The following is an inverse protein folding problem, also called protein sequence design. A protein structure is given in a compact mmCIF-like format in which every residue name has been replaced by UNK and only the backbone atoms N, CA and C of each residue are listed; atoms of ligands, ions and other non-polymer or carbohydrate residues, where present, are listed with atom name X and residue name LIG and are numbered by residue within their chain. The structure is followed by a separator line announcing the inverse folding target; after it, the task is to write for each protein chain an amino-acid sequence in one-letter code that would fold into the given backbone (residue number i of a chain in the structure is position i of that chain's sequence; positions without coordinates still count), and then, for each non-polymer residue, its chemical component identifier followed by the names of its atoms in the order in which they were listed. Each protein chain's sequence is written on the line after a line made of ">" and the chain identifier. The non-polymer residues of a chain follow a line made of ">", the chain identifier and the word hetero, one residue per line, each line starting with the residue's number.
data_IF_417271943153
#
_entry.id   IF_417271943153
#
_cell.length_a   1.000
_cell.length_b   1.000
_cell.length_c   1.000
_cell.angle_alpha   90.00
_cell.angle_beta   90.00
_cell.angle_gamma   90.00
#
_symmetry.space_group_name_H-M   'P 1'
#
loop_
_entity.id
_entity.type
_entity.pdbx_description
1 polymer ?
#
# COMPACT_ATOMS: atom_id res chain seq x y z
N UNK A 1 42.93 10.33 -5.48
CA UNK A 1 41.22 10.70 -6.31
C UNK A 1 40.34 9.35 -6.60
N UNK A 2 40.14 8.66 -6.12
CA UNK A 2 39.25 7.58 -6.44
C UNK A 2 38.01 8.20 -7.44
N UNK A 3 37.59 8.72 -8.55
CA UNK A 3 37.02 8.66 -9.60
C UNK A 3 35.55 7.90 -8.97
N UNK A 4 34.78 7.97 -8.32
CA UNK A 4 33.67 7.33 -7.96
C UNK A 4 32.59 7.61 -9.35
N UNK A 5 32.78 6.16 -10.31
CA UNK A 5 31.31 6.52 -11.20
C UNK A 5 30.47 7.48 -10.91
N UNK A 6 29.96 7.61 -12.82
CA UNK A 6 29.18 8.58 -12.73
C UNK A 6 27.82 7.33 -12.60
N UNK A 7 27.18 6.89 -11.60
CA UNK A 7 26.42 6.08 -11.27
C UNK A 7 25.26 6.25 -11.52
N UNK A 8 24.61 6.60 -11.96
CA UNK A 8 23.51 7.05 -12.23
C UNK A 8 22.48 6.24 -12.11
N UNK A 9 21.40 5.21 -11.88
CA UNK A 9 20.93 4.08 -11.81
C UNK A 9 21.64 2.76 -11.98
N UNK A 10 22.41 2.56 -11.10
CA UNK A 10 22.85 1.28 -10.98
C UNK A 10 22.39 0.49 -10.23
N UNK A 11 22.73 -0.71 -9.47
CA UNK A 11 22.32 -1.78 -8.42
C UNK A 11 23.61 -2.04 -8.10
N UNK A 12 23.66 -1.76 -7.00
CA UNK A 12 25.34 -1.79 -6.28
C UNK A 12 24.96 -2.92 -5.27
N UNK A 13 26.04 -4.38 -5.39
CA UNK A 13 25.52 -5.33 -5.28
C UNK A 13 27.42 -5.52 -3.79
N UNK A 14 27.11 -5.38 -2.75
CA UNK A 14 28.40 -5.86 -1.76
C UNK A 14 28.73 -7.13 -1.37
N UNK A 15 29.94 -7.56 -1.50
CA UNK A 15 30.23 -8.66 -0.75
C UNK A 15 30.73 -8.32 0.49
N UNK A 16 30.81 -9.55 1.40
CA UNK A 16 31.28 -9.40 2.49
C UNK A 16 32.76 -9.42 3.06
N UNK A 17 33.55 -10.00 1.98
CA UNK A 17 34.97 -10.01 1.66
C UNK A 17 35.27 -10.02 0.49
N UNK A 18 36.51 -9.33 0.01
CA UNK A 18 36.98 -9.04 -1.11
C UNK A 18 37.21 -10.58 -1.89
N UNK A 19 36.22 -10.72 -2.98
CA UNK A 19 36.74 -11.79 -4.21
C UNK A 19 37.78 -11.89 -4.55
N UNK A 20 38.93 -12.85 -4.16
CA UNK A 20 39.82 -13.07 -4.83
C UNK A 20 39.94 -13.07 -5.99
N UNK A 21 38.92 -14.05 -7.10
CA UNK A 21 38.10 -14.11 -8.67
C UNK A 21 37.50 -13.17 -9.30
N UNK A 22 37.16 -11.72 -8.85
CA UNK A 22 36.78 -10.76 -9.00
C UNK A 22 36.40 -10.48 -10.63
N UNK A 23 37.87 -10.82 -11.34
CA UNK A 23 37.64 -10.84 -13.11
C UNK A 23 37.28 -12.09 -13.42
N UNK A 24 37.17 -12.91 -13.06
CA UNK A 24 36.41 -14.33 -13.59
C UNK A 24 34.73 -14.56 -13.15
N UNK A 25 34.66 -13.35 -11.84
CA UNK A 25 32.91 -13.49 -11.58
C UNK A 25 32.46 -12.97 -12.41
N UNK A 26 32.70 -11.49 -12.69
CA UNK A 26 31.88 -10.84 -13.87
C UNK A 26 31.03 -11.14 -15.36
N UNK A 27 31.90 -12.25 -15.75
CA UNK A 27 31.56 -12.53 -17.09
C UNK A 27 30.45 -13.87 -16.36
N UNK A 28 30.78 -14.57 -15.51
CA UNK A 28 29.58 -15.59 -14.99
C UNK A 28 28.37 -15.18 -14.11
N UNK A 29 28.34 -13.98 -13.57
CA UNK A 29 27.19 -13.20 -12.95
C UNK A 29 26.47 -12.64 -14.23
N UNK A 30 27.16 -12.18 -15.29
CA UNK A 30 26.59 -11.56 -16.92
C UNK A 30 26.13 -12.51 -17.87
N UNK A 31 26.44 -13.43 -17.56
CA UNK A 31 25.96 -14.56 -18.42
C UNK A 31 24.69 -15.10 -17.56
N UNK A 32 24.23 -15.22 -16.41
CA UNK A 32 23.96 -16.11 -15.16
C UNK A 32 22.64 -15.35 -15.18
N UNK A 33 22.57 -13.83 -15.41
CA UNK A 33 21.39 -12.43 -15.44
C UNK A 33 21.30 -12.12 -16.94
N UNK A 34 21.97 -12.77 -18.16
CA UNK A 34 21.63 -12.29 -19.52
C UNK A 34 22.08 -11.21 -20.06
N UNK A 35 23.45 -11.06 -19.35
CA UNK A 35 23.72 -9.35 -19.14
C UNK A 35 25.23 -9.59 -20.16
N UNK A 36 25.52 -8.54 -20.99
CA UNK A 36 26.86 -8.42 -21.13
C UNK A 36 28.13 -8.44 -20.16
N UNK A 37 29.11 -8.77 -20.37
CA UNK A 37 30.10 -9.02 -19.82
C UNK A 37 30.49 -7.37 -19.52
N UNK A 38 30.05 -6.20 -20.32
CA UNK A 38 30.35 -4.76 -20.01
C UNK A 38 29.07 -4.53 -19.21
N UNK A 39 28.32 -4.77 -18.88
CA UNK A 39 27.56 -4.14 -18.23
C UNK A 39 27.02 -4.75 -16.31
N UNK A 40 28.95 -5.28 -16.10
CA UNK A 40 28.86 -5.82 -15.13
C UNK A 40 30.22 -5.01 -14.54
N UNK A 41 30.25 -4.02 -13.77
CA UNK A 41 31.69 -3.62 -13.56
C UNK A 41 32.04 -4.06 -11.63
N UNK A 42 33.05 -4.74 -11.85
CA UNK A 42 33.08 -4.55 -10.36
C UNK A 42 34.01 -4.30 -9.82
N UNK A 43 34.21 -3.51 -8.52
CA UNK A 43 34.64 -2.41 -7.78
C UNK A 43 36.15 -3.10 -7.46
N UNK A 44 37.18 -1.76 -7.70
CA UNK A 44 38.26 -2.03 -7.68
C UNK A 44 38.99 -3.01 -6.51
N UNK A 45 38.38 -2.66 -5.35
CA UNK A 45 38.72 -3.81 -4.11
C UNK A 45 38.33 -5.10 -4.20
N UNK A 46 37.62 -5.25 -4.98
CA UNK A 46 36.93 -6.51 -5.43
C UNK A 46 35.66 -6.56 -4.08
N UNK A 47 35.12 -5.80 -3.75
CA UNK A 47 34.09 -5.81 -2.27
C UNK A 47 32.85 -5.44 -2.87
N UNK A 48 32.44 -5.15 -4.34
CA UNK A 48 31.18 -4.87 -4.92
C UNK A 48 31.38 -5.30 -6.49
N UNK A 49 29.75 -5.12 -6.88
CA UNK A 49 29.55 -5.47 -8.53
C UNK A 49 28.82 -4.30 -8.62
N UNK A 50 28.64 -3.58 -9.43
CA UNK A 50 27.41 -2.91 -10.16
C UNK A 50 26.92 -3.49 -11.50
N UNK A 51 25.44 -3.47 -11.43
CA UNK A 51 24.61 -3.62 -12.48
C UNK A 51 23.93 -2.58 -13.20
N UNK A 52 23.24 -2.77 -14.38
CA UNK A 52 22.26 -1.84 -14.72
C UNK A 52 20.94 -1.80 -13.80
N UNK A 53 20.54 -1.04 -13.26
CA UNK A 53 19.17 -0.85 -12.26
C UNK A 53 17.74 -1.69 -13.21
N UNK A 54 17.81 -1.11 -14.71
CA UNK A 54 17.11 -1.56 -15.31
C UNK A 54 16.83 -3.04 -15.44
N UNK A 55 17.80 -3.99 -16.04
CA UNK A 55 17.93 -5.21 -16.39
C UNK A 55 17.94 -5.98 -15.23
N UNK A 56 18.32 -5.75 -14.28
CA UNK A 56 18.87 -6.86 -13.07
C UNK A 56 17.53 -7.03 -11.90
N UNK A 57 17.24 -7.69 -11.01
CA UNK A 57 16.45 -7.65 -9.69
C UNK A 57 17.67 -8.18 -8.85
N UNK A 58 17.78 -7.15 -8.13
CA UNK A 58 18.53 -7.60 -6.90
C UNK A 58 18.70 -8.32 -6.22
N UNK A 59 17.32 -9.78 -5.99
CA UNK A 59 17.31 -10.52 -5.45
C UNK A 59 17.79 -11.71 -6.16
N UNK A 60 17.79 -11.55 -7.42
CA UNK A 60 18.56 -12.83 -8.85
C UNK A 60 19.93 -12.44 -8.64
N UNK A 61 20.37 -11.25 -8.57
CA UNK A 61 21.98 -11.16 -8.64
C UNK A 61 22.31 -11.71 -7.09
N UNK A 62 21.68 -11.13 -5.96
CA UNK A 62 22.35 -11.97 -4.94
C UNK A 62 22.04 -13.68 -4.81
N UNK A 63 21.05 -14.16 -5.19
CA UNK A 63 20.77 -15.82 -5.51
C UNK A 63 22.36 -16.04 -6.24
N UNK A 64 22.04 -15.52 -7.50
CA UNK A 64 23.37 -16.23 -7.90
C UNK A 64 24.79 -15.85 -7.92
N UNK A 65 24.99 -14.96 -6.53
CA UNK A 65 26.38 -14.63 -6.31
C UNK A 65 26.67 -15.46 -4.90
N UNK A 66 25.58 -15.97 -4.14
CA UNK A 66 25.03 -17.22 -3.14
C UNK A 66 25.48 -18.37 -3.37
N UNK A 67 25.06 -18.40 -4.64
CA UNK A 67 25.23 -19.98 -5.40
C UNK A 67 26.94 -20.15 -6.00
N UNK A 68 27.48 -19.35 -5.71
CA UNK A 68 29.27 -18.72 -5.83
C UNK A 68 29.91 -19.13 -4.39
N UNK A 69 29.12 -18.70 -3.43
CA UNK A 69 29.95 -19.02 -2.11
C UNK A 69 29.62 -18.06 -2.20
N UNK A 70 29.72 -16.42 -2.04
CA UNK A 70 29.58 -15.03 -1.81
C UNK A 70 28.39 -14.97 -0.85
N UNK A 71 29.00 -14.25 0.03
CA UNK A 71 28.17 -13.55 1.06
C UNK A 71 27.94 -12.10 0.33
N UNK A 72 26.81 -11.87 0.28
CA UNK A 72 25.85 -10.33 -0.43
C UNK A 72 25.57 -9.92 0.19
N UNK A 73 25.60 -8.41 0.72
CA UNK A 73 24.62 -7.55 1.15
C UNK A 73 24.36 -7.05 -0.29
N UNK A 74 23.49 -7.13 -0.73
CA UNK A 74 22.21 -5.69 -1.34
C UNK A 74 22.27 -4.32 -0.22
N UNK A 75 22.93 -3.66 -0.63
CA UNK A 75 22.64 -2.30 0.19
C UNK A 75 20.82 -1.96 -0.24
N UNK A 76 20.58 -1.41 1.08
CA UNK A 76 19.16 -1.24 0.93
C UNK A 76 18.47 -0.61 -0.45
N UNK A 77 17.70 -1.21 -1.08
CA UNK A 77 17.48 -1.19 -2.34
C UNK A 77 16.58 0.71 -1.72
N UNK A 78 16.80 1.66 -2.42
CA UNK A 78 16.20 2.64 -1.53
C UNK A 78 14.50 2.78 -1.72
N UNK A 79 14.33 3.00 -0.47
CA UNK A 79 13.56 3.20 0.53
C UNK A 79 12.27 3.54 -0.18
N UNK A 80 11.72 3.38 -0.85
CA UNK A 80 10.64 3.80 -2.00
C UNK A 80 9.21 3.75 -0.63
N UNK A 81 8.25 4.94 -0.73
CA UNK A 81 7.09 5.16 0.14
C UNK A 81 5.95 4.99 -0.99
N UNK A 82 5.14 5.08 -0.43
CA UNK A 82 3.11 5.37 -1.03
C UNK A 82 2.99 6.85 0.17
N UNK A 83 2.50 7.71 -0.87
CA UNK A 83 1.43 8.75 -0.08
C UNK A 83 0.42 8.91 -0.40
N UNK A 84 -1.19 8.58 0.56
CA UNK A 84 -2.15 9.18 0.66
C UNK A 84 -2.49 10.62 0.50
N UNK A 85 -3.28 11.27 -0.47
CA UNK A 85 -3.50 13.11 0.08
C UNK A 85 -4.77 12.37 0.50
N UNK A 86 -5.66 12.88 1.31
CA UNK A 86 -7.18 12.63 2.04
C UNK A 86 -7.67 13.82 2.04
N UNK A 87 -8.56 13.93 1.61
CA UNK A 87 -9.58 15.54 1.96
C UNK A 87 -10.15 15.47 3.38
N UNK A 88 -10.14 16.38 4.31
CA UNK A 88 -10.62 16.27 5.44
C UNK A 88 -12.30 17.32 5.14
N UNK A 89 -13.07 16.64 6.03
CA UNK A 89 -14.69 16.81 5.57
C UNK A 89 -14.60 18.58 5.31
N UNK A 90 -15.40 19.11 4.60
CA UNK A 90 -15.48 20.44 4.33
C UNK A 90 -14.22 21.02 2.90
N UNK A 91 -12.75 20.06 2.94
CA UNK A 91 -12.12 20.59 1.64
C UNK A 91 -12.50 20.73 0.57
N UNK A 92 -12.15 21.74 -0.05
CA UNK A 92 -12.70 21.96 -1.09
C UNK A 92 -11.27 21.65 -2.50
N UNK A 93 -11.97 20.20 -3.09
CA UNK A 93 -11.06 19.85 -3.69
C UNK A 93 -10.29 20.05 -4.91
N UNK A 94 -11.51 21.08 -5.49
CA UNK A 94 -10.41 22.09 -6.27
C UNK A 94 -9.19 22.57 -6.45
N UNK A 95 -9.79 23.24 -4.93
CA UNK A 95 -8.05 24.21 -4.91
C UNK A 95 -7.26 23.26 -3.76
N UNK A 96 -7.65 21.96 -3.35
CA UNK A 96 -6.53 21.06 -3.28
C UNK A 96 -5.93 20.28 -4.42
N UNK A 97 -6.88 19.60 -5.17
CA UNK A 97 -6.23 19.80 -6.35
C UNK A 97 -5.06 20.71 -7.52
N UNK A 98 -5.80 22.04 -7.37
CA UNK A 98 -4.62 22.96 -8.06
C UNK A 98 -2.97 22.54 -7.10
N UNK A 99 -3.16 22.94 -5.71
CA UNK A 99 -2.01 23.11 -4.91
C UNK A 99 -1.28 21.78 -5.19
N UNK A 100 -1.77 20.54 -5.28
CA UNK A 100 -1.35 19.19 -5.76
C UNK A 100 -0.49 19.06 -6.67
N UNK A 101 -1.50 19.47 -7.88
CA UNK A 101 -0.62 19.87 -9.29
C UNK A 101 0.47 20.42 -9.08
N UNK A 102 0.68 21.75 -8.63
CA UNK A 102 1.84 22.40 -8.26
C UNK A 102 3.16 21.76 -7.72
N UNK A 103 2.68 20.87 -6.52
CA UNK A 103 3.55 19.94 -5.88
C UNK A 103 4.13 18.55 -6.55
N UNK A 104 2.99 18.11 -7.35
CA UNK A 104 3.35 16.91 -8.09
C UNK A 104 3.56 17.14 -9.52
N UNK A 105 3.30 17.93 -9.93
CA UNK A 105 3.65 18.26 -11.51
C UNK A 105 2.41 17.66 -12.32
N UNK A 106 1.40 17.15 -11.91
CA UNK A 106 -0.15 15.78 -12.36
C UNK A 106 -0.62 17.01 -12.52
N UNK A 107 -1.73 16.99 -13.62
CA UNK A 107 -2.95 17.89 -13.68
C UNK A 107 -3.99 17.48 -12.81
N UNK A 108 -4.45 19.01 -12.79
CA UNK A 108 -5.42 19.00 -11.60
C UNK A 108 -6.63 18.32 -11.77
N UNK A 109 -7.28 18.24 -12.72
CA UNK A 109 -8.96 17.77 -13.04
C UNK A 109 -8.53 16.40 -13.05
N UNK A 110 -7.57 15.55 -12.50
CA UNK A 110 -7.46 14.08 -12.67
C UNK A 110 -7.19 13.90 -11.32
N UNK A 111 -6.55 15.28 -10.54
CA UNK A 111 -6.44 14.89 -8.96
C UNK A 111 -7.63 15.38 -8.58
N UNK A 112 -8.01 16.72 -8.83
CA UNK A 112 -10.04 16.58 -8.56
C UNK A 112 -10.70 15.60 -8.25
N UNK A 113 -10.43 14.89 -9.47
CA UNK A 113 -12.04 13.50 -9.31
C UNK A 113 -11.15 12.74 -8.76
N UNK A 114 -10.10 12.16 -8.36
CA UNK A 114 -9.87 11.31 -7.04
C UNK A 114 -9.99 11.89 -6.09
N UNK A 115 -9.65 12.99 -5.63
CA UNK A 115 -9.81 13.91 -4.34
C UNK A 115 -11.12 13.69 -3.60
N UNK A 116 -12.54 13.70 -4.62
CA UNK A 116 -13.51 13.40 -4.29
C UNK A 116 -14.07 12.07 -4.23
N UNK A 117 -13.16 11.14 -4.28
CA UNK A 117 -13.40 9.36 -3.85
C UNK A 117 -12.57 9.65 -2.27
N UNK A 118 -13.24 8.67 -1.79
CA UNK A 118 -12.57 8.85 -0.03
C UNK A 118 -11.99 8.34 0.10
N UNK A 119 -10.86 7.80 -0.55
CA UNK A 119 -9.61 7.13 -0.43
C UNK A 119 -8.64 8.38 -1.28
N UNK A 120 -9.08 9.44 -1.25
CA UNK A 120 -8.18 10.59 -2.03
C UNK A 120 -7.30 10.05 -2.89
N UNK A 121 -6.08 10.90 -2.98
CA UNK A 121 -5.17 10.53 -3.86
C UNK A 121 -3.88 9.65 -3.65
N UNK A 122 -3.96 8.43 -4.19
CA UNK A 122 -2.64 7.84 -4.16
C UNK A 122 -2.05 7.82 -4.71
N UNK A 123 -0.12 8.25 -4.38
CA UNK A 123 1.12 8.16 -4.92
C UNK A 123 2.10 6.98 -4.55
N UNK A 124 2.65 5.95 -5.42
CA UNK A 124 2.75 4.86 -5.58
C UNK A 124 4.78 5.05 -5.47
N UNK A 125 5.20 4.14 -4.80
CA UNK A 125 7.09 4.24 -5.20
C UNK A 125 7.62 5.26 -5.24
N UNK A 126 7.49 6.27 -4.36
CA UNK A 126 8.25 7.41 -4.81
C UNK A 126 9.67 7.29 -4.03
N UNK A 127 10.47 8.20 -4.31
CA UNK A 127 11.41 8.13 -3.48
C UNK A 127 11.19 8.85 -2.17
N UNK A 128 12.15 8.15 -1.04
CA UNK A 128 11.73 8.68 -0.03
C UNK A 128 12.12 10.07 0.49
N UNK A 129 13.23 10.48 0.06
CA UNK A 129 13.31 12.09 0.18
C UNK A 129 12.31 13.17 -0.60
N UNK A 130 11.84 12.59 -1.74
CA UNK A 130 10.10 13.17 -2.47
C UNK A 130 9.33 13.15 -1.72
N UNK A 131 9.17 11.71 -1.36
CA UNK A 131 7.95 11.49 -0.29
C UNK A 131 7.83 12.03 1.10
N UNK A 132 9.40 12.49 1.77
CA UNK A 132 8.71 13.55 2.96
C UNK A 132 8.93 14.58 2.48
N UNK A 133 9.29 15.35 1.55
CA UNK A 133 9.22 16.64 1.17
C UNK A 133 8.01 16.91 0.83
N UNK A 134 7.01 16.08 0.50
CA UNK A 134 5.81 15.94 0.12
C UNK A 134 4.26 16.06 1.42
N UNK A 135 5.04 15.23 2.23
CA UNK A 135 4.68 15.11 3.25
C UNK A 135 4.96 15.99 4.61
N UNK A 136 6.20 17.03 4.13
CA UNK A 136 6.64 18.21 5.23
C UNK A 136 5.75 19.52 4.20
N UNK A 137 5.62 19.43 3.04
CA UNK A 137 4.55 20.48 2.39
C UNK A 137 3.33 20.57 2.88
N UNK A 138 2.37 19.36 3.45
CA UNK A 138 1.25 18.96 3.70
C UNK A 138 1.39 19.66 5.32
N UNK A 139 2.20 20.05 6.26
CA UNK A 139 1.96 19.82 7.38
C UNK A 139 1.20 20.83 8.05
N UNK A 140 1.21 22.18 7.40
CA UNK A 140 0.50 23.08 7.82
C UNK A 140 -0.86 23.19 7.09
N UNK A 141 -1.02 22.52 6.72
CA UNK A 141 -2.75 22.41 5.89
C UNK A 141 -3.55 21.80 7.16
N UNK A 142 -4.37 22.34 6.65
CA UNK A 142 -5.73 22.13 7.79
C UNK A 142 -7.04 21.07 6.68
N UNK A 143 -6.71 20.96 5.81
CA UNK A 143 -7.70 20.90 4.66
C UNK A 143 -7.30 19.19 4.04
N UNK A 144 -6.38 18.98 4.47
CA UNK A 144 -5.74 17.73 3.50
C UNK A 144 -5.11 16.53 5.24
N UNK A 145 -5.17 15.15 5.09
CA UNK A 145 -4.46 14.38 6.12
C UNK A 145 -3.39 13.94 5.03
N UNK A 146 -2.30 13.33 5.31
CA UNK A 146 -1.27 12.43 4.55
C UNK A 146 -0.71 11.60 5.26
N UNK A 147 -0.76 10.50 4.63
CA UNK A 147 -0.45 8.83 5.30
C UNK A 147 0.73 8.52 4.50
N UNK A 148 1.34 7.60 5.00
CA UNK A 148 2.62 7.17 4.66
C UNK A 148 2.45 5.55 4.60
N UNK A 149 3.36 5.07 4.09
CA UNK A 149 3.95 3.11 4.11
C UNK A 149 5.15 3.11 2.92
N UNK A 150 5.66 2.72 3.73
CA UNK A 150 6.56 1.61 3.53
C UNK A 150 6.07 0.68 2.48
N UNK A 151 6.26 0.38 1.44
CA UNK A 151 5.84 -0.31 0.05
C UNK A 151 6.35 -1.85 0.72
N UNK A 152 7.41 -2.53 1.21
CA UNK A 152 8.26 -3.27 1.20
C UNK A 152 7.63 -3.66 2.29
N UNK A 153 7.88 -2.92 3.94
CA UNK A 153 7.10 -3.49 4.88
C UNK A 153 5.30 -3.24 5.12
N UNK A 154 4.77 -2.90 4.27
CA UNK A 154 3.72 -2.90 4.28
C UNK A 154 2.94 -4.16 4.09
N UNK A 155 1.88 -4.48 4.93
CA UNK A 155 0.68 -5.16 4.77
C UNK A 155 -0.82 -4.88 3.93
N UNK A 156 -0.78 -5.65 2.98
CA UNK A 156 -1.85 -5.52 2.03
C UNK A 156 -3.09 -6.46 2.60
N UNK A 157 -4.39 -6.14 2.02
CA UNK A 157 -5.73 -7.46 2.10
C UNK A 157 -5.92 -6.85 0.53
N UNK A 158 -6.35 -7.96 0.27
CA UNK A 158 -7.36 -8.83 -1.27
C UNK A 158 -8.52 -7.99 -1.09
N UNK A 159 -9.30 -7.65 -1.46
CA UNK A 159 -10.55 -6.62 -1.85
C UNK A 159 -11.57 -7.42 -3.32
N UNK A 160 -12.59 -7.79 -3.42
CA UNK A 160 -13.55 -7.81 -4.61
C UNK A 160 -13.68 -8.82 -4.88
N UNK A 161 -14.35 -9.49 -6.41
CA UNK A 161 -14.72 -10.85 -6.42
C UNK A 161 -13.59 -11.50 -6.75
N UNK A 162 -13.51 -12.59 -6.21
CA UNK A 162 -12.56 -14.15 -6.30
C UNK A 162 -13.08 -14.79 -7.99
N UNK A 163 -12.21 -14.91 -8.30
CA UNK A 163 -11.97 -16.00 -9.37
C UNK A 163 -12.16 -17.67 -8.85
N UNK A 164 -12.27 -18.73 -9.29
CA UNK A 164 -12.16 -19.80 -8.97
C UNK A 164 -10.99 -20.33 -8.91
N UNK A 165 -10.18 -19.64 -10.05
CA UNK A 165 -8.22 -20.00 -10.21
C UNK A 165 -7.82 -19.21 -9.30
N UNK A 166 -8.16 -18.11 -8.91
CA UNK A 166 -7.78 -17.47 -7.39
C UNK A 166 -7.81 -18.08 -6.23
N UNK A 167 -8.83 -18.09 -5.93
CA UNK A 167 -9.38 -18.97 -5.13
C UNK A 167 -8.78 -19.97 -4.59
N UNK A 168 -7.89 -20.77 -5.36
CA UNK A 168 -7.52 -22.37 -5.66
C UNK A 168 -6.05 -21.93 -5.45
N UNK A 169 -5.09 -20.78 -5.93
CA UNK A 169 -4.35 -20.54 -5.53
C UNK A 169 -3.99 -19.45 -4.24
N UNK A 170 -4.83 -19.01 -3.99
CA UNK A 170 -4.95 -18.45 -2.31
C UNK A 170 -4.88 -19.53 -1.26
N UNK A 171 -5.68 -20.67 -1.83
CA UNK A 171 -6.19 -21.93 -0.70
C UNK A 171 -4.23 -22.52 -0.77
N UNK A 172 -3.72 -22.61 -1.66
CA UNK A 172 -2.80 -23.05 -2.07
C UNK A 172 -1.48 -22.40 -1.00
N UNK A 173 -1.92 -21.35 -0.91
CA UNK A 173 -0.64 -19.99 -0.24
C UNK A 173 -0.86 -20.20 1.26
N UNK A 174 -1.94 -20.77 1.39
CA UNK A 174 -2.57 -20.48 2.85
C UNK A 174 -3.14 -19.47 3.48
N UNK A 175 -3.48 -18.73 2.66
CA UNK A 175 -4.20 -17.86 2.52
C UNK A 175 -5.61 -17.61 2.91
N UNK A 176 -6.22 -17.27 3.97
CA UNK A 176 -7.30 -16.61 4.75
C UNK A 176 -8.20 -15.03 4.53
N UNK A 177 -9.41 -15.26 3.88
CA UNK A 177 -9.89 -14.10 4.56
C UNK A 177 -10.29 -13.86 5.12
N UNK A 178 -10.63 -12.13 5.70
CA UNK A 178 -10.81 -11.43 7.20
C UNK A 178 -12.43 -11.25 6.90
N UNK A 179 -13.35 -11.79 7.84
CA UNK A 179 -14.62 -11.90 7.60
C UNK A 179 -14.84 -10.47 8.28
N UNK A 180 -14.08 -9.95 9.20
CA UNK A 180 -14.23 -8.57 9.70
C UNK A 180 -14.44 -7.49 8.85
N UNK A 181 -13.12 -7.25 8.01
CA UNK A 181 -13.42 -6.06 7.33
C UNK A 181 -13.70 -6.87 5.63
N UNK A 182 -13.93 -8.30 5.47
CA UNK A 182 -14.36 -8.31 4.34
C UNK A 182 -13.32 -8.58 3.19
N UNK A 183 -12.12 -8.78 3.51
CA UNK A 183 -10.81 -9.10 2.58
C UNK A 183 -11.06 -10.48 2.17
N UNK A 184 -10.58 -11.00 1.04
CA UNK A 184 -10.63 -12.02 0.36
C UNK A 184 -9.60 -12.81 0.53
N UNK A 185 -8.20 -12.53 0.61
CA UNK A 185 -6.91 -12.91 1.89
C UNK A 185 -6.59 -11.57 2.01
N UNK A 186 -6.08 -11.78 3.71
CA UNK A 186 -5.47 -10.60 4.67
C UNK A 186 -4.12 -10.76 5.12
N UNK A 187 -2.82 -10.34 5.10
CA UNK A 187 -2.00 -10.10 5.92
C UNK A 187 -0.97 -10.36 4.79
N UNK A 188 -0.95 -10.03 3.77
CA UNK A 188 -0.07 -10.26 2.11
C UNK A 188 1.11 -9.42 2.70
N UNK A 189 2.11 -10.14 2.26
CA UNK A 189 3.55 -8.64 2.08
C UNK A 189 3.76 -8.72 0.72
N UNK A 190 4.29 -8.13 0.47
CA UNK A 190 4.62 -7.09 -0.75
C UNK A 190 5.13 -8.22 -1.74
N UNK A 191 5.42 -9.32 -1.53
CA UNK A 191 5.63 -10.16 -2.63
C UNK A 191 4.47 -10.81 -3.06
N UNK A 192 3.93 -11.15 -2.09
CA UNK A 192 2.73 -11.95 -2.29
C UNK A 192 1.62 -10.79 -3.16
N UNK A 193 1.32 -9.87 -2.51
CA UNK A 193 0.76 -9.09 -3.23
C UNK A 193 0.94 -8.38 -4.74
N UNK A 194 2.39 -8.72 -5.16
CA UNK A 194 2.72 -7.87 -6.46
C UNK A 194 2.62 -9.28 -7.32
N UNK A 195 2.81 -10.51 -6.62
CA UNK A 195 2.35 -11.72 -7.32
C UNK A 195 0.70 -12.08 -7.79
N UNK A 196 0.12 -12.06 -7.06
CA UNK A 196 -1.37 -11.69 -6.96
C UNK A 196 -1.48 -10.58 -8.31
N UNK A 197 -1.36 -9.52 -7.81
CA UNK A 197 -1.90 -8.69 -9.24
C UNK A 197 -1.07 -9.05 -10.55
N UNK A 198 0.34 -9.59 -10.62
CA UNK A 198 0.66 -9.71 -11.85
C UNK A 198 0.21 -11.23 -12.54
N UNK A 199 -0.50 -11.81 -11.68
CA UNK A 199 -1.01 -13.23 -11.71
C UNK A 199 -2.71 -13.09 -12.68
N UNK A 200 -3.40 -12.43 -11.30
CA UNK A 200 -4.68 -12.27 -11.68
C UNK A 200 -5.03 -10.91 -11.76
N UNK A 201 -4.32 -10.04 -12.23
CA UNK A 201 -4.69 -8.87 -12.55
C UNK A 201 -5.83 -7.85 -11.19
N UNK A 202 -5.35 -8.98 -10.22
CA UNK A 202 -6.38 -7.83 -8.74
C UNK A 202 -5.08 -7.48 -7.70
N UNK A 203 -5.02 -6.34 -7.78
CA UNK A 203 -4.36 -5.29 -6.93
C UNK A 203 -4.71 -5.27 -5.71
N UNK A 204 -3.86 -5.91 -4.20
CA UNK A 204 -4.48 -5.92 -2.57
C UNK A 204 -4.07 -4.31 -2.21
N UNK A 205 -4.62 -4.43 -1.28
CA UNK A 205 -4.80 -2.62 -1.05
C UNK A 205 -3.89 -2.82 0.32
N UNK A 206 -2.92 -1.86 0.22
CA UNK A 206 -2.30 -1.55 1.43
C UNK A 206 -2.79 -1.23 2.80
N UNK A 207 -3.09 -1.73 3.73
CA UNK A 207 -3.76 -1.59 4.87
C UNK A 207 -3.91 -0.18 5.69
N UNK A 208 -2.31 0.64 5.71
CA UNK A 208 -2.80 1.76 6.10
C UNK A 208 -3.29 2.64 5.11
N UNK A 209 -3.64 2.65 4.04
CA UNK A 209 -4.68 3.14 3.16
C UNK A 209 -5.92 3.16 3.01
N UNK A 210 -6.10 1.73 3.87
CA UNK A 210 -7.45 1.63 3.54
C UNK A 210 -8.34 2.08 4.75
N UNK A 211 -9.27 3.05 3.97
CA UNK A 211 -10.79 3.40 4.43
C UNK A 211 -12.40 2.29 4.52
N UNK A 212 -13.19 2.45 5.65
CA UNK A 212 -14.15 1.76 5.80
C UNK A 212 -15.42 2.73 6.51
N UNK A 213 -16.53 2.50 5.42
CA UNK A 213 -17.59 2.98 5.86
C UNK A 213 -18.14 1.96 7.33
N UNK A 214 -18.18 2.45 8.49
CA UNK A 214 -18.94 1.44 9.66
C UNK A 214 -20.87 1.56 9.26
N UNK A 215 -21.47 0.52 8.93
CA UNK A 215 -23.18 0.37 8.57
C UNK A 215 -23.54 -0.43 9.34
N UNK A 216 -24.74 0.46 9.59
CA UNK A 216 -25.40 -0.46 10.95
C UNK A 216 -26.28 -1.53 10.35
N UNK A 217 -26.61 -2.53 10.84
CA UNK A 217 -27.00 -3.76 10.15
C UNK A 217 -28.43 -3.94 10.85
N UNK A 218 -28.64 -3.58 11.80
CA UNK A 218 -29.88 -3.81 13.09
C UNK A 218 -29.42 -3.21 14.29
N UNK A 219 -30.59 -3.51 15.65
CA UNK A 219 -30.89 -2.61 16.42
C UNK A 219 -30.20 -3.57 17.69
N UNK A 220 -30.19 -4.28 16.97
CA UNK A 220 -29.46 -5.53 17.94
C UNK A 220 -30.22 -6.01 19.47
N UNK A 221 -29.64 -5.42 20.39
CA UNK A 221 -30.20 -5.80 22.17
C UNK A 221 -30.60 -4.39 22.15
N UNK A 222 -30.74 -3.04 21.62
CA UNK A 222 -31.31 -2.24 22.13
C UNK A 222 -32.73 -1.95 21.25
N UNK A 223 -33.61 -1.65 21.75
CA UNK A 223 -34.71 -0.67 20.66
C UNK A 223 -34.19 0.14 20.07
N UNK A 224 -35.48 0.34 18.75
CA UNK A 224 -35.17 1.12 17.59
C UNK A 224 -34.89 2.87 18.17
N UNK A 225 -35.83 3.40 19.07
CA UNK A 225 -36.09 4.18 19.86
C UNK A 225 -34.57 4.40 20.42
N UNK A 226 -34.26 3.78 21.56
CA UNK A 226 -32.74 3.88 22.28
C UNK A 226 -31.48 3.67 21.52
N UNK A 227 -31.98 2.92 20.05
CA UNK A 227 -30.39 3.31 19.10
C UNK A 227 -30.87 4.28 18.17
N UNK A 228 -31.61 4.92 18.13
CA UNK A 228 -31.93 6.42 17.53
C UNK A 228 -31.52 7.59 18.53
N UNK A 229 -32.06 7.72 19.86
CA UNK A 229 -31.33 8.53 21.15
C UNK A 229 -30.10 8.12 20.98
N UNK A 230 -29.22 7.20 20.76
CA UNK A 230 -27.58 7.34 20.58
C UNK A 230 -26.85 7.71 19.26
N UNK A 231 -27.26 7.44 17.99
CA UNK A 231 -26.96 7.54 16.88
C UNK A 231 -27.59 8.86 15.99
N UNK A 232 -28.87 9.34 16.28
CA UNK A 232 -29.77 10.47 15.86
C UNK A 232 -28.74 11.58 15.58
N UNK A 233 -28.17 12.22 16.79
CA UNK A 233 -27.06 13.08 17.60
C UNK A 233 -25.87 13.12 16.63
N UNK A 234 -25.38 12.39 16.56
CA UNK A 234 -23.97 11.67 15.96
C UNK A 234 -24.34 11.64 14.09
N UNK A 235 -25.45 11.03 13.54
CA UNK A 235 -25.29 10.88 12.27
C UNK A 235 -26.39 11.48 11.55
N UNK A 236 -27.52 12.10 12.74
CA UNK A 236 -28.33 12.86 11.90
C UNK A 236 -29.58 11.86 11.27
N UNK A 237 -30.15 10.76 11.55
CA UNK A 237 -29.95 9.70 11.36
C UNK A 237 -31.72 9.57 12.46
N UNK A 238 -32.63 9.53 11.17
CA UNK A 238 -34.02 9.00 11.83
C UNK A 238 -34.32 7.49 12.16
N UNK A 239 -35.80 7.82 13.20
CA UNK A 239 -35.91 6.32 13.94
C UNK A 239 -36.58 5.70 12.96
N UNK A 240 -37.04 6.01 11.87
CA UNK A 240 -37.51 5.37 10.94
C UNK A 240 -36.55 4.65 9.69
N UNK A 241 -35.01 5.36 9.85
CA UNK A 241 -34.13 4.85 8.99
C UNK A 241 -33.35 3.60 9.89
N UNK A 242 -33.27 3.77 11.42
CA UNK A 242 -32.80 3.32 12.54
C UNK A 242 -33.13 1.88 12.16
N UNK A 243 -35.07 2.11 12.45
CA UNK A 243 -35.56 0.70 12.71
C UNK A 243 -35.70 0.11 11.50
N UNK A 244 -35.15 0.15 10.47
CA UNK A 244 -35.40 -0.16 9.21
C UNK A 244 -33.90 -0.76 8.80
N UNK A 245 -33.22 -0.60 9.46
CA UNK A 245 -31.57 -1.02 8.92
C UNK A 245 -31.73 -2.29 9.12
N UNK A 246 -31.09 -2.98 8.30
CA UNK A 246 -30.75 -4.94 8.48
C UNK A 246 -29.43 -5.18 7.75
N UNK A 247 -29.39 -6.32 7.86
CA UNK A 247 -27.78 -6.78 6.69
C UNK A 247 -27.76 -7.03 5.17
N UNK A 248 -29.52 -6.96 4.96
CA UNK A 248 -29.93 -6.87 3.43
C UNK A 248 -29.97 -5.38 2.84
N UNK A 249 -30.51 -4.39 4.20
CA UNK A 249 -30.39 -2.78 3.82
C UNK A 249 -29.89 -2.13 4.70
N UNK A 250 -28.34 -1.97 5.19
CA UNK A 250 -27.65 -1.67 5.74
C UNK A 250 -27.29 -0.27 5.95
N UNK A 251 -27.21 0.78 7.10
CA UNK A 251 -27.33 2.49 6.66
C UNK A 251 -26.16 2.74 7.67
N UNK A 252 -25.27 3.44 6.74
CA UNK A 252 -24.57 3.55 7.15
C UNK A 252 -23.84 4.90 8.01
N UNK A 253 -23.22 4.81 9.36
CA UNK A 253 -23.37 5.73 10.70
C UNK A 253 -21.88 6.14 10.41
N UNK A 254 -20.71 6.18 10.21
CA UNK A 254 -19.80 6.37 10.05
C UNK A 254 -19.30 6.12 8.67
N UNK A 255 -18.57 7.05 8.08
CA UNK A 255 -17.74 6.81 6.39
C UNK A 255 -16.08 7.47 6.81
N UNK A 256 -15.61 6.71 5.65
CA UNK A 256 -14.32 6.84 5.62
C UNK A 256 -13.15 6.64 6.71
N UNK A 257 -13.12 5.80 7.47
CA UNK A 257 -13.07 5.99 8.87
C UNK A 257 -11.70 5.06 8.33
N UNK A 258 -10.12 5.52 8.98
CA UNK A 258 -8.78 4.33 8.98
C UNK A 258 -9.15 3.40 9.34
N UNK A 259 -8.61 2.16 9.05
CA UNK A 259 -8.79 0.35 9.82
C UNK A 259 -8.71 0.40 10.87
N UNK A 260 -7.43 1.10 11.35
CA UNK A 260 -7.60 0.79 12.88
C UNK A 260 -8.94 1.59 14.04
N UNK A 261 -9.35 3.30 13.47
CA UNK A 261 -10.45 3.59 13.96
C UNK A 261 -12.08 2.40 13.91
N UNK A 262 -12.11 2.41 12.20
CA UNK A 262 -13.34 1.38 12.07
C UNK A 262 -13.48 0.38 13.08
N UNK A 263 -12.08 -0.92 13.10
CA UNK A 263 -12.06 -1.69 14.18
C UNK A 263 -12.68 -1.18 15.51
N UNK A 264 -12.34 -0.22 15.84
CA UNK A 264 -12.50 -0.33 17.60
C UNK A 264 -13.78 0.61 17.17
N UNK A 265 -14.18 1.14 16.49
CA UNK A 265 -15.49 1.60 16.59
C UNK A 265 -16.77 0.46 16.42
N UNK A 266 -16.03 -0.63 15.12
CA UNK A 266 -17.06 -1.82 15.36
C UNK A 266 -16.87 -2.34 16.78
N UNK A 267 -15.52 -2.53 17.82
CA UNK A 267 -16.05 -2.89 18.62
C UNK A 267 -16.28 -2.68 19.87
N UNK A 268 -16.66 -1.44 19.75
CA UNK A 268 -17.12 -0.18 20.65
C UNK A 268 -18.62 -0.42 21.08
N UNK A 269 -19.48 -0.10 19.13
CA UNK A 269 -20.72 -0.60 18.93
C UNK A 269 -21.31 -1.77 19.41
N UNK A 270 -20.14 -2.94 19.42
CA UNK A 270 -20.53 -4.59 19.67
C UNK A 270 -21.31 -4.40 21.26
N UNK A 271 -20.13 -3.48 21.79
CA UNK A 271 -20.27 -3.64 23.09
C UNK A 271 -21.45 -3.22 23.76
N UNK A 272 -21.88 -2.10 23.11
CA UNK A 272 -23.22 -1.52 23.40
C UNK A 272 -24.80 -2.71 23.06
N UNK A 273 -24.31 -3.44 21.88
CA UNK A 273 -25.38 -4.34 21.73
C UNK A 273 -25.66 -3.87 20.41
N UNK A 274 -25.07 -2.90 19.63
CA UNK A 274 -25.18 -2.12 18.39
C UNK A 274 -24.94 -3.51 17.27
N UNK A 275 -25.40 -4.03 16.34
CA UNK A 275 -24.65 -4.75 15.35
C UNK A 275 -24.38 -3.85 14.07
N UNK A 276 -22.40 -3.83 14.19
CA UNK A 276 -22.00 -2.98 13.06
C UNK A 276 -21.75 -3.64 12.05
N UNK A 277 -21.40 -3.61 10.63
CA UNK A 277 -20.47 -4.19 9.75
C UNK A 277 -19.26 -3.15 8.76
N UNK A 278 -18.19 -3.71 8.99
CA UNK A 278 -17.37 -2.38 8.01
C UNK A 278 -17.55 -2.65 6.48
N UNK A 279 -17.38 -1.98 6.08
CA UNK A 279 -17.74 -1.79 4.02
C UNK A 279 -16.24 -1.39 3.84
N UNK A 280 -15.46 -1.39 2.98
CA UNK A 280 -14.28 -1.17 2.68
C UNK A 280 -15.28 0.05 1.27
N UNK A 281 -14.54 1.45 1.27
CA UNK A 281 -15.23 2.43 0.64
C UNK A 281 -15.02 2.55 -1.33
N UNK A 282 -15.68 2.26 -1.78
CA UNK A 282 -16.07 2.36 -3.25
C UNK A 282 -14.40 3.06 -3.68
N UNK A 283 -13.89 2.88 -5.10
CA UNK A 283 -13.22 3.60 -5.58
C UNK A 283 -11.61 3.81 -4.99
N UNK A 284 -11.10 3.06 -3.59
CA UNK A 284 -10.20 2.65 -3.34
C UNK A 284 -9.55 1.12 -3.95
N UNK A 285 -9.84 0.68 -5.38
CA UNK A 285 -9.51 -0.29 -6.13
C UNK A 285 -8.21 0.81 -6.66
N UNK A 286 -7.11 0.10 -7.11
CA UNK A 286 -5.98 0.66 -7.79
C UNK A 286 -5.70 0.62 -8.92
#
# INVERSE_FOLDING_TARGET
>A
MSLEPNIVNSLCLRFTAPCSFAGDLAPVLARGLGLSPADVQMTQDGTGAFFPESRVRPERVAALARAFGLDVVIPDAPLRLSLAFLPRPGARAERLAGWLAELTGQKAERLGRRLRLPGGVLFRDLPRAQALDWQAACRDRRDVDVEVSDGKAAVYDLFGPVSLVLAADLRVLGLAGCAVTGARAAALDARMARWLERRHGQAALDRAFQRFDLMLVGCGRLSPREAADFLGPRTGLSLGEIGRASALRPVPVERGLPRETALRFQSDYAQIGLPVALRLVDGQEA
#
